data_IF_056330747539
#
_entry.id   IF_056330747539
#
_cell.length_a   1.000
_cell.length_b   1.000
_cell.length_c   1.000
_cell.angle_alpha   90.00
_cell.angle_beta   90.00
_cell.angle_gamma   90.00
#
_symmetry.space_group_name_H-M   'P 1'
#
loop_
_entity.id
_entity.type
_entity.pdbx_description
1 polymer ?
#
# COMPACT_ATOMS: atom_id res chain seq x y z
N UNK A 1 -10.38 16.83 -5.75
CA UNK A 1 -11.05 16.39 -5.16
C UNK A 1 -10.29 15.51 -3.97
N UNK A 2 -10.33 15.36 -2.81
CA UNK A 2 -9.50 14.96 -1.87
C UNK A 2 -8.80 13.52 -2.11
N UNK A 3 -9.56 12.46 -2.92
CA UNK A 3 -8.98 11.64 -3.31
C UNK A 3 -7.83 11.69 -4.44
N UNK A 4 -7.75 12.61 -5.15
CA UNK A 4 -6.86 13.18 -6.15
C UNK A 4 -5.47 13.47 -5.89
N UNK A 5 -5.67 14.92 -4.56
CA UNK A 5 -4.83 14.57 -3.65
C UNK A 5 -4.03 13.83 -2.67
N UNK A 6 -4.33 13.04 -2.19
CA UNK A 6 -3.89 11.66 -1.53
C UNK A 6 -3.39 11.21 -2.61
N UNK A 7 -4.39 10.97 -3.45
CA UNK A 7 -2.88 9.95 -4.29
C UNK A 7 -1.65 10.51 -5.14
N UNK A 8 -1.79 12.08 -5.61
CA UNK A 8 -0.45 12.90 -5.42
C UNK A 8 0.33 12.90 -4.94
N UNK A 9 0.00 12.91 -3.69
CA UNK A 9 0.98 12.69 -2.43
C UNK A 9 1.35 11.53 -2.06
N UNK A 10 1.19 10.77 -1.92
CA UNK A 10 1.71 9.34 -1.67
C UNK A 10 2.16 8.88 -3.64
N UNK A 11 1.64 9.54 -4.11
CA UNK A 11 2.47 8.52 -5.27
C UNK A 11 3.80 9.46 -5.54
N UNK A 12 4.11 10.54 -5.12
CA UNK A 12 5.26 11.09 -4.52
C UNK A 12 6.55 11.04 -3.79
N UNK A 13 5.62 10.23 -2.91
CA UNK A 13 6.45 9.89 -1.45
C UNK A 13 7.24 8.62 -1.83
N UNK A 14 6.02 7.69 -2.26
CA UNK A 14 6.48 6.02 -3.26
C UNK A 14 7.87 6.12 -3.97
N UNK A 15 7.62 7.12 -4.89
CA UNK A 15 9.35 7.65 -5.79
C UNK A 15 10.20 8.40 -4.66
N UNK A 16 10.22 9.11 -4.13
CA UNK A 16 11.29 9.40 -3.24
C UNK A 16 11.49 8.34 -2.59
N UNK A 17 11.10 7.18 -2.25
CA UNK A 17 11.20 5.84 -1.34
C UNK A 17 11.76 5.06 -2.15
N UNK A 18 11.23 5.13 -3.58
CA UNK A 18 12.13 4.15 -4.69
C UNK A 18 13.38 4.35 -4.60
N UNK A 19 13.84 5.74 -5.19
CA UNK A 19 14.57 6.15 -5.03
C UNK A 19 16.26 6.49 -4.25
N UNK A 20 15.77 6.15 -3.11
CA UNK A 20 16.32 5.57 -1.74
C UNK A 20 16.29 4.19 -1.35
N UNK A 21 15.71 3.54 -1.90
CA UNK A 21 15.48 2.25 -1.74
C UNK A 21 14.94 1.41 -0.66
N UNK A 22 14.28 2.40 0.27
CA UNK A 22 13.51 2.65 1.29
C UNK A 22 12.53 1.60 1.66
N UNK A 23 12.61 0.51 1.80
CA UNK A 23 11.33 -0.60 1.60
C UNK A 23 10.12 -0.51 2.32
N UNK A 24 10.50 0.34 3.30
CA UNK A 24 9.36 0.36 4.83
C UNK A 24 8.73 1.58 3.86
N UNK A 25 9.42 2.64 3.35
CA UNK A 25 8.19 4.14 3.06
C UNK A 25 7.83 3.75 1.90
N UNK A 26 8.31 3.02 1.01
CA UNK A 26 7.43 1.98 0.00
C UNK A 26 6.21 1.60 0.12
N UNK A 27 6.53 0.58 1.14
CA UNK A 27 5.35 -0.46 1.69
C UNK A 27 4.21 0.84 2.50
N UNK A 28 4.72 1.80 3.12
CA UNK A 28 3.82 2.75 3.90
C UNK A 28 3.33 3.62 2.55
N UNK A 29 3.34 3.94 1.56
CA UNK A 29 3.45 4.79 0.56
C UNK A 29 2.18 4.06 -0.17
N UNK A 30 2.51 3.02 -0.62
CA UNK A 30 1.70 1.91 -0.98
C UNK A 30 0.47 1.28 -0.36
N UNK A 31 0.84 1.47 1.04
CA UNK A 31 -0.59 0.92 1.74
C UNK A 31 -1.89 1.98 2.22
N UNK A 32 -1.15 3.93 2.10
CA UNK A 32 -2.01 4.58 1.98
C UNK A 32 -2.95 4.81 0.39
N UNK A 33 -1.83 4.73 -0.63
CA UNK A 33 -2.41 4.14 -2.10
C UNK A 33 -4.12 3.19 -2.09
N UNK A 34 -3.54 2.08 -1.14
CA UNK A 34 -4.56 0.99 -1.39
C UNK A 34 -5.80 1.71 -0.54
N UNK A 35 -5.70 1.93 1.15
CA UNK A 35 -6.57 3.05 1.33
C UNK A 35 -7.51 3.80 0.59
N UNK A 36 -6.72 4.67 -0.35
CA UNK A 36 -7.24 5.61 -1.00
C UNK A 36 -8.51 4.70 -2.42
N UNK A 37 -7.88 3.37 -3.13
CA UNK A 37 -8.50 3.18 -3.92
C UNK A 37 -9.60 2.32 -2.96
N UNK A 38 -9.73 1.71 -1.76
CA UNK A 38 -10.87 1.32 -0.89
C UNK A 38 -11.61 2.43 -0.71
N UNK A 39 -11.62 3.53 -0.34
CA UNK A 39 -12.76 4.58 -0.40
C UNK A 39 -13.18 4.43 -1.41
N UNK A 40 -12.58 4.65 -2.50
CA UNK A 40 -13.30 4.64 -3.98
C UNK A 40 -13.86 3.35 -4.13
N UNK A 41 -13.83 2.44 -3.28
CA UNK A 41 -14.96 1.28 -4.06
C UNK A 41 -13.99 0.36 -4.75
N UNK A 42 -12.70 0.67 -5.37
CA UNK A 42 -11.74 0.24 -6.36
C UNK A 42 -11.19 -0.68 -5.54
N UNK A 43 -11.97 -1.78 -5.49
CA UNK A 43 -11.24 -3.27 -4.62
C UNK A 43 -10.05 -3.95 -5.70
N UNK A 44 -10.09 -3.98 -6.55
CA UNK A 44 -9.24 -5.10 -7.39
C UNK A 44 -7.51 -3.97 -7.16
N UNK A 45 -7.86 -2.48 -7.78
CA UNK A 45 -6.95 -1.48 -7.53
C UNK A 45 -6.53 -1.89 -6.32
N UNK A 46 -6.98 -1.62 -4.97
CA UNK A 46 -6.81 -1.50 -3.30
C UNK A 46 -6.02 -2.62 -3.24
N UNK A 47 -6.32 -4.30 -3.86
CA UNK A 47 -5.69 -5.24 -3.56
C UNK A 47 -4.69 -5.23 -4.48
N UNK A 48 -4.61 -5.25 -5.49
CA UNK A 48 -2.91 -5.12 -6.09
C UNK A 48 -1.95 -4.19 -5.02
N UNK A 49 -2.22 -3.58 -5.03
CA UNK A 49 -1.38 -1.93 -4.39
C UNK A 49 -1.27 -2.81 -2.96
N UNK A 50 -1.96 -3.28 -2.11
CA UNK A 50 -1.79 -3.94 -1.28
C UNK A 50 -0.35 -5.15 -0.82
N UNK A 51 -0.75 -5.94 -1.77
CA UNK A 51 -0.23 -7.10 -2.56
C UNK A 51 1.31 -6.36 -2.99
N UNK A 52 1.28 -5.38 -3.62
CA UNK A 52 3.03 -4.90 -3.82
C UNK A 52 3.41 -4.67 -2.23
N UNK A 53 2.85 -3.81 -1.44
CA UNK A 53 3.21 -3.51 0.09
C UNK A 53 3.65 -4.43 0.65
N UNK A 54 3.04 -5.75 0.94
CA UNK A 54 3.00 -6.36 1.35
C UNK A 54 4.27 -7.21 1.06
N UNK A 55 4.80 -7.42 -0.49
CA UNK A 55 5.60 -7.96 -0.61
C UNK A 55 7.03 -7.26 -0.97
N UNK A 56 6.89 -5.97 -0.84
CA UNK A 56 8.06 -5.12 -0.84
C UNK A 56 8.68 -5.38 0.63
N UNK A 57 8.02 -5.65 1.75
CA UNK A 57 8.16 -5.15 2.80
C UNK A 57 9.10 -7.02 3.36
N UNK A 58 8.20 -8.54 2.69
CA UNK A 58 8.83 -9.22 2.76
C UNK A 58 10.21 -9.58 2.14
N UNK A 59 10.48 -9.17 0.88
CA UNK A 59 11.49 -9.01 -0.14
C UNK A 59 13.29 -8.13 0.46
N UNK A 60 12.59 -6.77 1.45
CA UNK A 60 13.35 -6.62 2.31
C UNK A 60 13.79 -6.70 3.91
N UNK A 61 13.22 -8.25 3.67
CA UNK A 61 13.76 -8.70 5.29
C UNK A 61 12.89 -8.56 6.45
N UNK A 62 12.23 -7.20 6.05
CA UNK A 62 11.18 -6.47 7.03
C UNK A 62 9.81 -7.38 7.70
N UNK A 63 9.67 -8.62 7.19
CA UNK A 63 8.36 -8.66 7.10
C UNK A 63 7.95 -9.18 8.43
N UNK A 64 8.08 -8.39 9.30
CA UNK A 64 8.24 -8.66 10.88
C UNK A 64 7.54 -7.10 11.33
N UNK A 65 7.62 -6.40 10.86
CA UNK A 65 7.01 -4.81 11.20
C UNK A 65 4.93 -5.00 11.22
N UNK A 66 4.37 -4.07 11.97
CA UNK A 66 3.37 -4.30 12.87
C UNK A 66 2.39 -3.67 11.18
N UNK A 67 2.75 -3.20 10.41
CA UNK A 67 2.56 -2.69 8.54
C UNK A 67 2.17 -4.27 8.31
N UNK A 68 3.06 -5.17 7.82
CA UNK A 68 2.99 -6.38 7.12
C UNK A 68 1.62 -7.20 7.65
N UNK A 69 1.07 -6.96 9.31
CA UNK A 69 -0.06 -7.60 9.73
C UNK A 69 -1.45 -7.18 9.17
N UNK A 70 -1.51 -5.41 9.26
CA UNK A 70 -1.84 -4.83 8.88
C UNK A 70 -2.61 -4.98 7.41
N UNK A 71 -1.80 -5.15 6.68
CA UNK A 71 -1.69 -5.37 5.13
C UNK A 71 -2.37 -7.24 4.63
N UNK A 72 -2.03 -7.63 5.51
CA UNK A 72 -2.27 -9.14 5.40
C UNK A 72 -4.05 -9.16 5.59
N UNK A 73 -4.56 -8.40 6.75
CA UNK A 73 -5.83 -8.10 7.19
C UNK A 73 -6.63 -7.42 6.15
N UNK A 74 -5.86 -6.21 5.87
CA UNK A 74 -6.65 -5.34 4.22
C UNK A 74 -7.20 -5.97 3.05
N UNK A 75 -5.69 -6.89 2.82
CA UNK A 75 -5.85 -7.93 1.52
C UNK A 75 -7.20 -9.20 1.88
N UNK A 76 -7.50 -9.66 3.45
CA UNK A 76 -8.38 -10.60 3.92
C UNK A 76 -9.53 -9.71 3.44
N UNK A 77 -10.23 -8.61 3.81
CA UNK A 77 -11.20 -8.18 3.78
C UNK A 77 -11.35 -7.46 2.74
N UNK A 78 -10.17 -7.05 1.37
CA UNK A 78 -11.14 -6.22 0.26
C UNK A 78 -11.15 -8.03 -0.67
N UNK A 79 -10.65 -9.03 -0.68
CA UNK A 79 -10.75 -10.12 -1.07
C UNK A 79 -12.37 -11.21 -0.25
N UNK A 80 -13.15 -10.60 0.56
CA UNK A 80 -14.12 -10.68 0.79
C UNK A 80 -15.30 -10.01 0.40
N UNK A 81 -14.91 -8.57 -0.84
CA UNK A 81 -15.78 -7.87 -0.94
C UNK A 81 -16.18 -8.05 -2.41
N UNK A 82 -14.96 -8.68 -3.16
CA UNK A 82 -14.66 -9.12 -4.55
C UNK A 82 -15.72 -10.40 -4.67
#
# INVERSE_FOLDING_TARGET
>A
GKYADAWKSCSKALKIFEDIENSEGIADSQYKLGLTYLEQKSYVEALKIHEDALNTLTQSGSGKIPLAKVLKSNIKLIKSKI
#
